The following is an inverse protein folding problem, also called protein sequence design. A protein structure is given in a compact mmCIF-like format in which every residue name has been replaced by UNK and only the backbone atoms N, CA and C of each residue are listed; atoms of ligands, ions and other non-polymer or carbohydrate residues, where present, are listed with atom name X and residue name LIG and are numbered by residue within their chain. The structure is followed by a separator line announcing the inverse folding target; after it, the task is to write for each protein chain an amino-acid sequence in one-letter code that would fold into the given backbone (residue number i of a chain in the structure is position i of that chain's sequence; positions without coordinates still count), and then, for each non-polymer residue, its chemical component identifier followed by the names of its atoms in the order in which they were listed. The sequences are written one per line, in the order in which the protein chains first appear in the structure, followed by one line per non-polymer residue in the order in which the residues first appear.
data_IF_546337754376
#
_entry.id   IF_546337754376
#
_cell.length_a   1.000
_cell.length_b   1.000
_cell.length_c   1.000
_cell.angle_alpha   90.00
_cell.angle_beta   90.00
_cell.angle_gamma   90.00
#
_symmetry.space_group_name_H-M   'P 1'
#
loop_
_entity.id
_entity.type
_entity.pdbx_description
1 polymer ?
#
# COMPACT_ATOMS: atom_id res chain seq x y z
N UNK A 1 -7.09 1.32 12.52
CA UNK A 1 -6.46 0.68 10.85
C UNK A 1 -7.46 1.69 9.96
N UNK A 2 -6.89 2.19 8.79
CA UNK A 2 -7.26 2.57 7.88
C UNK A 2 -7.16 2.53 6.51
N UNK A 3 -7.41 1.83 5.74
CA UNK A 3 -7.25 1.77 4.30
C UNK A 3 -7.51 2.79 3.20
N UNK A 4 -6.60 3.40 2.10
CA UNK A 4 -7.05 4.39 0.84
C UNK A 4 -6.87 3.38 -0.03
N UNK A 5 -7.41 3.20 -1.03
CA UNK A 5 -7.06 3.01 -2.64
C UNK A 5 -7.99 4.13 -3.65
N UNK A 6 -6.67 4.30 -4.24
CA UNK A 6 -6.85 5.06 -5.41
C UNK A 6 -6.08 4.20 -6.50
N UNK A 7 -7.23 4.54 -7.80
CA UNK A 7 -7.07 3.94 -8.65
C UNK A 7 -6.35 4.66 -9.57
N UNK A 8 -5.38 4.80 -9.85
CA UNK A 8 -4.52 5.74 -11.26
C UNK A 8 -4.90 5.73 -12.72
N UNK A 9 -4.81 4.28 -12.91
CA UNK A 9 -5.12 4.12 -14.36
C UNK A 9 -5.59 2.72 -14.85
N UNK A 10 -6.37 2.61 -16.09
CA UNK A 10 -7.08 0.93 -16.15
C UNK A 10 -6.56 0.81 -17.55
N UNK A 11 -5.81 0.17 -17.96
CA UNK A 11 -5.67 -0.19 -19.46
C UNK A 11 -5.91 -1.41 -19.97
N UNK A 12 -5.82 -2.30 -20.96
CA UNK A 12 -5.76 -3.89 -21.01
C UNK A 12 -6.37 -4.64 -20.79
N UNK A 13 -7.93 -3.84 -20.90
CA UNK A 13 -9.29 -4.69 -20.16
C UNK A 13 -9.40 -6.01 -21.17
N UNK A 14 -9.35 -7.24 -20.92
CA UNK A 14 -10.11 -8.20 -21.40
C UNK A 14 -10.90 -9.01 -20.99
N UNK A 15 -12.09 -9.06 -21.56
CA UNK A 15 -13.54 -10.22 -21.42
C UNK A 15 -13.37 -11.50 -21.44
N UNK A 16 -12.45 -11.80 -22.83
CA UNK A 16 -12.13 -13.09 -23.01
C UNK A 16 -11.03 -13.63 -21.78
N UNK A 17 -10.21 -12.99 -21.34
CA UNK A 17 -8.99 -13.97 -20.29
C UNK A 17 -9.62 -12.87 -18.56
N UNK A 18 -10.89 -12.48 -18.71
CA UNK A 18 -11.55 -11.84 -17.31
C UNK A 18 -10.20 -10.49 -16.62
N UNK A 19 -9.54 -10.14 -17.36
CA UNK A 19 -8.57 -9.45 -16.76
C UNK A 19 -8.15 -7.89 -17.09
N UNK A 20 -7.41 -7.04 -16.56
CA UNK A 20 -6.99 -6.15 -16.94
C UNK A 20 -5.67 -5.61 -16.43
N UNK A 21 -5.27 -4.30 -17.01
CA UNK A 21 -4.22 -4.15 -16.19
C UNK A 21 -4.27 -2.81 -15.55
N UNK A 22 -3.47 -2.66 -14.19
CA UNK A 22 -4.29 -0.87 -13.87
C UNK A 22 -2.73 -0.40 -12.84
N UNK A 23 -2.58 0.62 -12.63
CA UNK A 23 -2.05 1.51 -11.47
C UNK A 23 -2.85 1.78 -10.27
N UNK A 24 -2.42 1.01 -9.29
CA UNK A 24 -3.16 1.42 -8.10
C UNK A 24 -2.20 1.92 -7.11
N UNK A 25 -2.92 3.29 -6.36
CA UNK A 25 -1.72 3.58 -5.12
C UNK A 25 -2.76 3.37 -3.77
N UNK A 26 -1.27 2.63 -2.66
CA UNK A 26 -2.59 2.19 -1.64
C UNK A 26 -1.40 2.85 -0.44
N UNK A 27 -2.79 3.53 0.01
CA UNK A 27 -2.12 4.03 1.89
C UNK A 27 -2.43 3.37 3.21
N UNK A 28 -1.78 2.74 3.87
CA UNK A 28 -2.39 2.09 5.26
C UNK A 28 -1.74 2.98 6.18
N UNK A 29 -2.83 2.93 6.70
CA UNK A 29 -2.25 4.13 8.37
C UNK A 29 -2.82 3.03 9.06
N UNK A 30 -2.11 2.75 10.20
CA UNK A 30 -2.18 2.30 11.89
C UNK A 30 -1.27 2.92 12.69
N UNK A 31 -1.90 2.77 14.12
CA UNK A 31 -1.25 3.75 15.10
C UNK A 31 -0.35 2.21 16.09
N UNK A 32 0.42 2.71 16.15
CA UNK A 32 1.53 2.29 17.67
C UNK A 32 2.32 2.74 18.29
N UNK A 33 1.70 3.14 19.56
CA UNK A 33 2.27 4.08 20.81
C UNK A 33 3.52 4.04 20.82
N UNK A 34 3.74 2.46 20.89
CA UNK A 34 5.44 2.79 20.88
C UNK A 34 6.48 3.32 20.30
N UNK A 35 6.30 3.54 19.36
CA UNK A 35 6.95 4.47 18.26
C UNK A 35 6.72 5.65 18.22
N UNK A 36 5.89 6.40 19.26
CA UNK A 36 5.50 7.65 19.24
C UNK A 36 6.86 8.42 19.78
N UNK A 37 7.17 9.47 19.62
CA UNK A 37 8.45 10.44 19.94
C UNK A 37 8.49 11.87 19.90
N UNK A 38 9.35 12.61 20.53
CA UNK A 38 9.09 13.71 20.63
C UNK A 38 9.59 14.96 19.69
N UNK A 39 10.38 14.57 18.52
CA UNK A 39 10.49 15.41 17.45
C UNK A 39 9.54 15.88 16.92
N UNK A 40 9.20 16.63 16.31
CA UNK A 40 8.13 17.14 15.48
C UNK A 40 8.29 17.04 13.93
N UNK A 41 8.77 16.21 13.55
CA UNK A 41 8.82 15.72 12.36
C UNK A 41 8.83 14.21 11.97
N UNK A 42 8.01 13.63 10.93
CA UNK A 42 7.87 12.30 10.89
C UNK A 42 9.37 11.89 10.68
N UNK A 43 9.59 10.43 10.93
CA UNK A 43 11.10 9.58 10.72
C UNK A 43 10.18 8.49 9.97
N UNK A 44 11.57 8.14 9.12
CA UNK A 44 11.11 7.21 8.37
C UNK A 44 11.60 5.92 8.74
N UNK A 45 10.79 4.99 9.04
CA UNK A 45 11.37 3.41 9.82
C UNK A 45 11.33 2.51 8.33
N UNK A 46 11.97 1.25 8.69
CA UNK A 46 11.58 -0.48 7.77
C UNK A 46 10.43 -1.11 8.28
N UNK A 47 9.61 -1.67 7.78
CA UNK A 47 8.89 -2.98 8.20
C UNK A 47 9.08 -4.10 9.68
N UNK A 48 9.97 -3.94 9.64
CA UNK A 48 11.05 -4.95 10.60
C UNK A 48 10.75 -4.22 11.81
N UNK A 49 10.84 -2.92 11.71
CA UNK A 49 11.25 -2.22 12.76
C UNK A 49 9.43 -1.49 13.63
N UNK A 50 8.27 -2.74 12.86
CA UNK A 50 6.80 -2.26 13.64
C UNK A 50 6.09 -3.52 13.78
N UNK A 51 4.86 -3.14 14.12
CA UNK A 51 3.90 -4.38 13.55
C UNK A 51 3.23 -4.21 12.63
N UNK A 52 3.78 -4.41 11.29
CA UNK A 52 3.51 -4.23 10.23
C UNK A 52 2.85 -5.42 10.03
N UNK A 53 1.26 -4.50 9.69
CA UNK A 53 -0.11 -5.49 9.17
C UNK A 53 0.29 -6.11 7.67
N UNK A 54 0.12 -7.43 7.31
CA UNK A 54 0.34 -7.71 6.07
C UNK A 54 -0.64 -7.44 5.19
N UNK A 55 -0.55 -7.06 4.31
CA UNK A 55 -1.66 -6.33 3.21
C UNK A 55 -1.38 -7.48 1.82
N UNK A 56 -2.32 -7.26 1.41
CA UNK A 56 -2.77 -8.44 0.14
C UNK A 56 -3.85 -8.47 -1.28
N UNK A 57 -3.12 -7.49 -2.06
CA UNK A 57 -4.44 -7.29 -3.55
C UNK A 57 -4.54 -8.87 -3.86
N UNK A 58 -5.78 -9.40 -3.70
CA UNK A 58 -6.49 -10.85 -3.30
C UNK A 58 -6.73 -11.13 -4.89
N UNK A 59 -6.94 -10.49 -5.86
CA UNK A 59 -7.29 -10.21 -7.35
C UNK A 59 -5.55 -9.65 -8.04
N UNK A 60 -4.26 -9.85 -7.19
CA UNK A 60 -3.20 -9.46 -8.24
C UNK A 60 -2.78 -10.97 -9.18
N UNK A 61 -2.66 -10.89 -10.44
CA UNK A 61 -1.75 -11.60 -10.61
C UNK A 61 -0.70 -11.61 -10.96
N UNK A 62 -0.20 -10.65 -11.28
CA UNK A 62 1.21 -10.51 -11.65
C UNK A 62 1.56 -8.67 -11.09
N UNK A 63 2.04 -8.03 -10.36
CA UNK A 63 1.75 -6.92 -9.69
C UNK A 63 3.39 -6.48 -9.42
N UNK A 64 3.79 -5.38 -9.78
CA UNK A 64 5.33 -4.78 -9.35
C UNK A 64 5.10 -3.87 -8.31
N UNK A 65 5.45 -3.60 -7.07
CA UNK A 65 5.72 -2.13 -6.46
C UNK A 65 6.33 -1.47 -6.64
N UNK A 66 6.36 -0.33 -6.96
CA UNK A 66 7.15 0.64 -7.83
C UNK A 66 7.02 1.70 -6.89
N UNK A 67 6.65 1.52 -5.52
CA UNK A 67 7.33 2.76 -4.52
C UNK A 67 8.20 2.08 -3.08
N UNK A 68 9.26 2.13 -2.93
CA UNK A 68 10.38 2.04 -1.80
C UNK A 68 9.15 1.80 -0.62
N UNK A 69 9.00 0.58 0.16
CA UNK A 69 8.06 0.25 1.16
C UNK A 69 8.80 0.37 2.34
N UNK A 70 8.76 2.39 3.27
CA UNK A 70 9.09 2.95 3.78
C UNK A 70 8.07 3.11 4.45
N UNK A 71 8.12 2.87 5.69
CA UNK A 71 6.76 3.34 6.63
C UNK A 71 7.65 4.85 7.16
N UNK A 72 6.30 5.88 7.49
CA UNK A 72 6.72 7.01 7.82
C UNK A 72 5.84 7.06 9.27
N UNK A 73 6.64 7.04 10.37
CA UNK A 73 6.11 7.69 11.81
C UNK A 73 5.65 8.79 11.97
N UNK A 74 4.32 9.27 12.31
CA UNK A 74 4.42 10.50 12.83
C UNK A 74 4.69 10.81 14.20
N UNK A 75 4.95 12.05 14.89
CA UNK A 75 4.73 12.19 16.50
C UNK A 75 4.09 11.80 17.46
N UNK A 76 2.98 11.33 17.04
CA UNK A 76 2.07 10.52 17.98
C UNK A 76 1.61 9.25 17.88
N UNK A 77 2.67 8.48 17.21
CA UNK A 77 2.74 7.32 16.63
C UNK A 77 1.64 6.63 15.73
N UNK A 78 1.17 7.27 14.88
CA UNK A 78 0.66 7.01 13.60
C UNK A 78 1.55 6.30 12.35
N UNK A 79 1.29 5.80 11.74
CA UNK A 79 2.31 4.74 10.76
C UNK A 79 1.48 5.08 9.44
N UNK A 80 2.07 5.56 8.98
CA UNK A 80 1.75 5.43 7.17
C UNK A 80 2.91 4.64 6.15
N UNK A 81 2.33 3.62 5.45
CA UNK A 81 2.97 3.00 4.37
C UNK A 81 2.60 3.38 3.65
N UNK A 82 2.97 3.87 1.81
CA UNK A 82 2.42 4.33 0.73
C UNK A 82 2.86 2.97 0.15
N UNK A 83 2.07 2.65 -1.07
CA UNK A 83 2.66 1.50 -1.59
C UNK A 83 1.94 1.99 -3.32
N UNK A 84 2.73 1.62 -4.35
CA UNK A 84 2.20 1.88 -5.58
C UNK A 84 2.58 0.40 -6.92
N UNK A 85 0.86 -0.29 -6.72
CA UNK A 85 1.67 -1.40 -7.48
C UNK A 85 0.78 -1.01 -9.02
N UNK A 86 1.56 -1.92 -9.66
CA UNK A 86 1.65 -1.70 -11.68
C UNK A 86 1.37 -3.35 -12.31
N UNK A 87 0.45 -3.58 -12.56
CA UNK A 87 0.14 -4.64 -13.45
C UNK A 87 -0.93 -5.16 -13.87
N UNK A 88 -1.18 -6.78 -13.57
CA UNK A 88 -2.34 -7.51 -14.02
C UNK A 88 -3.03 -7.79 -12.98
N UNK A 89 -4.88 -7.59 -12.73
CA UNK A 89 -6.05 -8.17 -11.86
C UNK A 89 -6.57 -9.34 -12.31
N UNK A 90 -6.97 -9.75 -11.86
CA UNK A 90 -8.13 -10.47 -12.13
C UNK A 90 -9.62 -9.66 -12.03
N UNK A 91 -10.84 -10.36 -12.79
CA UNK A 91 -11.70 -9.49 -12.72
C UNK A 91 -13.00 -11.17 -12.99
N UNK A 92 -13.29 -11.56 -12.37
CA UNK A 92 -14.28 -12.63 -12.62
C UNK A 92 -15.37 -12.12 -12.70
N UNK A 93 -15.84 -12.39 -13.77
CA UNK A 93 -17.28 -12.26 -14.26
C UNK A 93 -18.76 -12.65 -12.94
#
# INVERSE_FOLDING_TARGET
MRVKAFLVDVDDISSVRQNFSASLYLEYRWREPSLAHEGPRNRTILPSESNYPEFKVVNAQRVMDTLEGRIQVSPDGELTLRRRLWGHFAQPL
#
